data_IF_287057650520
#
_entry.id   IF_287057650520
#
_cell.length_a   1.000
_cell.length_b   1.000
_cell.length_c   1.000
_cell.angle_alpha   90.00
_cell.angle_beta   90.00
_cell.angle_gamma   90.00
#
_symmetry.space_group_name_H-M   'P 1'
#
loop_
_entity.id
_entity.type
_entity.pdbx_description
1 polymer ?
#
# COMPACT_ATOMS: atom_id res chain seq x y z
N UNK A 1 -15.10 19.92 3.38
CA UNK A 1 -15.09 18.65 2.41
C UNK A 1 -13.50 18.37 2.97
N UNK A 2 -13.62 16.86 3.68
CA UNK A 2 -12.06 16.22 4.05
C UNK A 2 -11.29 16.77 2.56
N UNK A 3 -10.31 17.25 3.07
CA UNK A 3 -9.04 17.42 1.60
C UNK A 3 -7.66 16.20 1.95
N UNK A 4 -8.08 15.21 2.72
CA UNK A 4 -7.15 13.94 2.91
C UNK A 4 -8.01 12.65 3.32
N UNK A 5 -7.26 11.97 2.30
CA UNK A 5 -7.76 10.00 2.19
C UNK A 5 -7.95 9.35 3.32
N UNK A 6 -8.92 8.94 3.79
CA UNK A 6 -9.33 7.81 4.47
C UNK A 6 -8.34 7.26 5.00
N UNK A 7 -7.90 7.58 6.40
CA UNK A 7 -6.42 6.30 6.22
C UNK A 7 -7.28 5.62 8.15
N UNK A 8 -8.52 5.28 8.22
CA UNK A 8 -8.92 4.25 8.62
C UNK A 8 -8.71 2.98 8.66
N UNK A 9 -8.13 1.96 9.20
CA UNK A 9 -7.62 0.78 8.54
C UNK A 9 -6.34 1.03 7.94
N UNK A 10 -5.92 2.02 7.52
CA UNK A 10 -4.33 2.00 6.84
C UNK A 10 -3.90 0.88 7.05
N UNK A 11 -3.05 0.31 5.97
CA UNK A 11 -2.12 -0.81 5.60
C UNK A 11 -3.23 -2.20 6.18
N UNK A 12 -4.00 -2.19 6.54
CA UNK A 12 -4.96 -3.63 6.90
C UNK A 12 -5.09 -4.25 5.15
N UNK A 13 -5.39 -5.56 5.31
CA UNK A 13 -5.89 -6.03 4.20
C UNK A 13 -7.12 -5.17 3.39
N UNK A 14 -8.19 -5.02 4.04
CA UNK A 14 -9.37 -4.84 3.30
C UNK A 14 -9.37 -2.99 2.93
N UNK A 15 -7.92 -2.10 3.32
CA UNK A 15 -8.01 -1.19 2.98
C UNK A 15 -7.16 -1.18 1.43
N UNK A 16 -5.93 -1.86 1.72
CA UNK A 16 -5.21 -2.09 0.64
C UNK A 16 -6.09 -2.71 -0.62
N UNK A 17 -6.92 -3.76 -0.38
CA UNK A 17 -7.36 -4.53 -1.57
C UNK A 17 -8.18 -2.89 -1.81
N UNK A 18 -9.31 -2.49 -1.18
CA UNK A 18 -9.82 -1.29 -1.84
C UNK A 18 -9.06 -0.33 -2.40
N UNK A 19 -8.33 0.27 -2.00
CA UNK A 19 -7.32 1.06 -2.71
C UNK A 19 -6.85 0.49 -4.16
N UNK A 20 -6.37 -0.70 -4.05
CA UNK A 20 -6.17 -1.11 -5.63
C UNK A 20 -7.19 -1.22 -6.25
N UNK A 21 -8.03 -1.52 -5.86
CA UNK A 21 -9.67 -1.53 -6.82
C UNK A 21 -10.01 -0.54 -7.32
N UNK A 22 -9.72 1.05 -6.19
CA UNK A 22 -10.01 2.11 -7.00
C UNK A 22 -9.12 3.01 -6.28
N UNK A 23 -7.98 3.89 -6.78
CA UNK A 23 -6.91 4.57 -6.16
C UNK A 23 -7.58 5.67 -6.11
N UNK A 24 -8.69 6.12 -7.27
CA UNK A 24 -9.22 7.29 -7.51
C UNK A 24 -10.64 8.08 -6.85
N UNK A 25 -11.14 6.88 -6.20
CA UNK A 25 -12.07 6.76 -5.14
C UNK A 25 -11.91 8.10 -4.32
N UNK A 26 -13.23 9.00 -3.70
CA UNK A 26 -12.74 9.91 -2.58
C UNK A 26 -12.37 9.93 -1.08
N UNK A 27 -12.60 8.02 -0.88
CA UNK A 27 -11.81 7.45 0.33
C UNK A 27 -10.57 8.04 0.08
N UNK A 28 -9.87 7.40 -1.06
CA UNK A 28 -7.95 7.26 -1.03
C UNK A 28 -7.87 8.81 -1.66
N UNK A 29 -7.07 8.65 -2.78
CA UNK A 29 -6.60 9.93 -3.49
C UNK A 29 -7.82 10.92 -4.48
N UNK A 30 -8.87 10.33 -5.10
CA UNK A 30 -9.52 10.98 -5.50
C UNK A 30 -10.31 12.23 -5.40
N UNK A 31 -9.95 13.02 -4.13
CA UNK A 31 -9.80 14.51 -3.68
C UNK A 31 -8.48 15.29 -4.13
N UNK A 32 -7.36 14.66 -4.46
CA UNK A 32 -6.16 15.13 -4.67
C UNK A 32 -5.95 15.93 -5.55
N UNK A 33 -7.28 16.11 -6.71
CA UNK A 33 -6.94 16.83 -7.75
C UNK A 33 -6.76 18.30 -7.76
N UNK A 34 -7.44 18.98 -7.00
CA UNK A 34 -7.20 20.48 -6.23
C UNK A 34 -5.87 20.61 -5.65
N UNK A 35 -5.21 19.78 -5.33
CA UNK A 35 -3.85 20.24 -4.73
C UNK A 35 -2.90 20.43 -5.91
N UNK A 36 -1.74 20.91 -5.30
CA UNK A 36 -0.61 21.70 -6.32
C UNK A 36 0.10 19.83 -6.33
N UNK A 37 0.40 19.54 -7.52
CA UNK A 37 1.03 18.25 -7.72
C UNK A 37 -0.09 16.93 -7.74
N UNK A 38 -1.22 17.08 -7.34
CA UNK A 38 -1.98 15.96 -6.94
C UNK A 38 -2.65 14.75 -8.25
N UNK A 39 -2.65 15.91 -9.44
CA UNK A 39 -3.22 15.78 -10.70
C UNK A 39 -2.24 14.36 -11.12
N UNK A 40 -0.80 14.80 -10.95
CA UNK A 40 -0.24 13.73 -10.93
C UNK A 40 0.12 12.33 -10.19
N UNK A 41 -0.45 12.18 -8.95
CA UNK A 41 -1.40 11.26 -8.38
C UNK A 41 -2.60 10.60 -8.94
N UNK A 42 -3.56 11.68 -9.29
CA UNK A 42 -4.38 10.69 -9.76
C UNK A 42 -4.45 10.32 -11.23
N UNK A 43 -3.30 11.15 -12.16
CA UNK A 43 -3.07 9.82 -13.19
C UNK A 43 -1.60 9.41 -13.61
N UNK A 44 -1.34 8.92 -12.27
CA UNK A 44 0.09 8.31 -12.27
C UNK A 44 -0.10 6.81 -12.68
N UNK A 45 0.89 6.40 -12.46
CA UNK A 45 1.26 4.77 -12.46
C UNK A 45 0.64 3.54 -12.32
N UNK A 46 0.21 4.06 -10.46
CA UNK A 46 -0.69 3.15 -10.05
C UNK A 46 -2.57 3.34 -10.42
N UNK A 47 -2.86 4.20 -10.79
CA UNK A 47 -3.97 4.45 -11.44
C UNK A 47 -4.19 3.77 -12.89
N UNK A 48 -3.37 3.93 -13.67
CA UNK A 48 -3.02 3.77 -15.07
C UNK A 48 -3.00 1.79 -14.96
N UNK A 49 -1.93 1.36 -13.35
CA UNK A 49 -1.90 0.23 -13.62
C UNK A 49 -3.71 -0.35 -12.88
N UNK A 50 -4.48 0.07 -11.87
CA UNK A 50 -6.03 -0.30 -11.69
C UNK A 50 -6.40 -0.13 -12.59
N UNK A 51 -6.64 0.45 -13.80
CA UNK A 51 -7.63 0.72 -14.45
C UNK A 51 -7.10 -0.71 -15.99
N UNK A 52 -5.87 -0.93 -15.65
CA UNK A 52 -5.78 -1.93 -16.68
C UNK A 52 -5.49 -3.45 -16.20
N UNK A 53 -5.19 -3.76 -15.07
CA UNK A 53 -5.16 -4.93 -14.65
C UNK A 53 -5.98 -5.27 -13.71
N UNK A 54 -6.87 -4.56 -12.81
CA UNK A 54 -8.03 -4.32 -12.40
C UNK A 54 -9.53 -4.22 -12.43
N UNK A 55 -9.51 -3.44 -13.28
CA UNK A 55 -10.67 -2.74 -14.33
C UNK A 55 -11.57 -4.12 -15.00
N UNK A 56 -12.10 -3.72 -15.55
CA UNK A 56 -13.62 -4.73 -15.87
C UNK A 56 -12.92 -6.12 -17.07
N UNK A 57 -12.07 -5.20 -17.66
CA UNK A 57 -11.08 -6.59 -18.63
C UNK A 57 -9.87 -6.71 -18.19
N UNK A 58 -9.53 -6.33 -16.62
CA UNK A 58 -8.26 -6.76 -16.71
C UNK A 58 -8.14 -8.02 -16.40
N UNK A 59 -7.02 -8.46 -16.35
CA UNK A 59 -6.42 -10.00 -16.08
C UNK A 59 -6.67 -10.58 -14.68
N UNK A 60 -6.45 -9.51 -13.17
CA UNK A 60 -6.55 -9.65 -11.93
C UNK A 60 -7.84 -9.96 -11.69
N UNK A 61 -8.49 -11.42 -10.59
CA UNK A 61 -8.84 -11.74 -9.95
C UNK A 61 -9.44 -10.46 -8.77
N UNK A 62 -10.39 -10.60 -8.17
CA UNK A 62 -10.49 -9.51 -6.58
C UNK A 62 -9.70 -10.45 -5.74
N UNK A 63 -9.93 -12.03 -5.74
CA UNK A 63 -8.68 -12.88 -4.66
C UNK A 63 -7.48 -12.63 -5.41
N UNK A 64 -7.17 -12.23 -6.46
CA UNK A 64 -5.72 -12.04 -6.87
C UNK A 64 -4.90 -10.15 -5.96
N UNK A 65 -6.19 -9.74 -5.99
CA UNK A 65 -6.14 -8.22 -5.36
C UNK A 65 -5.98 -8.47 -3.80
N UNK A 66 -6.81 -8.91 -3.18
CA UNK A 66 -6.92 -9.68 -1.86
C UNK A 66 -5.89 -9.93 -1.21
N UNK A 67 -5.41 -11.17 -1.92
CA UNK A 67 -3.98 -11.99 -1.56
C UNK A 67 -2.96 -11.12 -1.89
N UNK A 68 -2.52 -10.56 -3.15
CA UNK A 68 -1.44 -9.34 -2.79
C UNK A 68 -1.60 -8.48 -1.72
N UNK A 69 -2.67 -7.67 -1.79
CA UNK A 69 -2.87 -7.03 -0.44
C UNK A 69 -2.57 -7.79 0.61
N UNK A 70 -3.15 -8.46 1.44
CA UNK A 70 -2.80 -9.31 2.48
C UNK A 70 -1.63 -9.56 2.66
N UNK A 71 -0.36 -10.11 1.59
CA UNK A 71 1.04 -9.96 1.22
C UNK A 71 1.81 -8.70 2.05
N UNK A 72 1.09 -7.75 1.56
CA UNK A 72 1.74 -6.19 1.87
C UNK A 72 1.08 -6.16 3.72
N UNK A 73 -0.04 -6.15 3.48
CA UNK A 73 -0.59 -5.97 4.46
C UNK A 73 0.33 -6.35 5.94
N UNK A 74 1.15 -7.91 5.23
CA UNK A 74 1.44 -8.41 6.67
C UNK A 74 3.07 -7.50 7.03
N UNK A 75 3.69 -6.76 6.04
CA UNK A 75 4.43 -5.85 6.06
C UNK A 75 4.51 -4.74 7.56
N UNK A 76 3.10 -4.61 7.78
CA UNK A 76 2.51 -3.56 9.16
C UNK A 76 3.06 -4.21 10.09
N UNK A 77 2.95 -5.34 10.19
CA UNK A 77 3.62 -6.41 11.83
C UNK A 77 2.33 -5.71 12.20
N UNK A 78 0.82 -5.63 11.91
CA UNK A 78 -0.09 -5.08 12.91
C UNK A 78 -0.54 -6.41 14.06
N UNK A 79 -0.54 -5.91 15.61
CA UNK A 79 -1.56 -6.93 16.30
C UNK A 79 -3.02 -7.57 15.94
N UNK A 80 -3.53 -6.77 14.68
CA UNK A 80 -5.09 -7.49 14.22
C UNK A 80 -4.99 -8.10 12.95
N UNK A 81 -3.68 -8.43 12.89
CA UNK A 81 -2.87 -9.13 11.55
C UNK A 81 -3.35 -10.57 11.79
N UNK A 82 -3.50 -11.17 11.06
CA UNK A 82 -4.14 -12.81 11.19
C UNK A 82 -3.13 -13.74 10.27
N UNK A 83 -2.76 -14.65 10.87
CA UNK A 83 -1.63 -15.73 9.68
C UNK A 83 -2.27 -15.40 8.16
N UNK A 84 -1.59 -16.03 7.20
CA UNK A 84 -2.10 -16.18 5.82
C UNK A 84 -2.04 -17.70 6.09
N UNK A 85 -2.92 -18.06 4.67
CA UNK A 85 -3.04 -19.91 4.73
C UNK A 85 -2.32 -19.57 3.43
N UNK A 86 -1.48 -20.97 3.70
CA UNK A 86 -0.23 -21.29 2.64
C UNK A 86 -0.77 -20.82 1.07
N UNK A 87 -1.91 -20.81 0.51
CA UNK A 87 -2.58 -20.81 -0.55
C UNK A 87 -2.82 -19.32 -1.05
N UNK A 88 -3.45 -18.51 0.44
CA UNK A 88 -3.26 -16.61 0.19
C UNK A 88 -1.73 -16.32 -0.04
N UNK A 89 -0.97 -16.90 0.71
CA UNK A 89 0.44 -16.58 0.43
C UNK A 89 1.35 -17.22 -1.14
N UNK A 90 1.15 -17.97 -1.26
CA UNK A 90 1.60 -18.43 -2.82
C UNK A 90 0.51 -17.42 -4.05
N UNK A 91 -0.53 -17.39 -3.91
CA UNK A 91 -1.87 -16.61 -4.37
C UNK A 91 -0.62 -15.13 -4.61
N UNK A 92 -0.74 -14.49 -3.46
CA UNK A 92 -0.17 -13.18 -3.22
C UNK A 92 1.50 -13.00 -3.81
N UNK A 93 2.57 -13.91 -3.57
CA UNK A 93 3.65 -14.06 -4.66
C UNK A 93 3.49 -14.29 -5.73
N UNK A 94 2.70 -14.94 -6.48
CA UNK A 94 2.70 -15.09 -8.15
C UNK A 94 1.90 -14.07 -8.51
N UNK A 95 1.32 -13.30 -8.03
CA UNK A 95 0.55 -11.68 -8.27
C UNK A 95 1.64 -10.79 -8.26
N UNK A 96 2.86 -10.95 -6.80
CA UNK A 96 3.89 -9.92 -7.25
C UNK A 96 4.62 -9.99 -8.04
N UNK A 97 5.12 -11.11 -8.11
CA UNK A 97 6.53 -11.73 -8.89
C UNK A 97 6.27 -11.43 -10.01
N UNK A 98 4.92 -12.15 -10.89
CA UNK A 98 4.68 -12.40 -11.91
C UNK A 98 4.79 -14.21 -12.33
N UNK A 99 6.17 -14.80 -10.88
CA UNK A 99 5.70 -16.09 -11.56
C UNK A 99 4.83 -16.61 -11.47
N UNK A 100 4.65 -17.53 -12.03
CA UNK A 100 3.51 -18.36 -12.43
C UNK A 100 1.89 -18.28 -11.99
N UNK A 101 1.87 -16.78 -12.20
CA UNK A 101 0.79 -16.10 -11.78
C UNK A 101 -0.60 -16.82 -13.18
N UNK A 102 -1.47 -17.39 -12.49
CA UNK A 102 -2.78 -17.83 -13.12
C UNK A 102 -4.15 -16.72 -13.51
N UNK A 103 -3.99 -16.56 -14.72
CA UNK A 103 -5.42 -15.69 -14.96
C UNK A 103 -6.53 -15.90 -14.46
N UNK A 104 -8.01 -15.31 -14.92
CA UNK A 104 -9.57 -15.42 -14.40
C UNK A 104 -9.53 -17.04 -14.93
N UNK A 105 -8.99 -17.33 -16.14
CA UNK A 105 -9.00 -18.82 -16.87
C UNK A 105 -8.33 -20.16 -15.91
N UNK A 106 -7.74 -19.73 -14.74
CA UNK A 106 -6.69 -20.76 -14.65
C UNK A 106 -5.49 -21.16 -15.44
N UNK A 107 -5.27 -20.55 -16.56
CA UNK A 107 -3.86 -20.56 -17.28
C UNK A 107 -2.55 -19.81 -16.74
N UNK A 108 -1.34 -20.00 -16.58
CA UNK A 108 -0.22 -19.94 -16.58
C UNK A 108 -0.29 -18.31 -17.52
N UNK A 109 -0.19 -17.20 -16.74
CA UNK A 109 -0.16 -15.78 -17.93
C UNK A 109 1.05 -15.09 -17.41
N UNK A 110 1.49 -14.27 -18.64
CA UNK A 110 2.75 -13.28 -18.31
C UNK A 110 2.13 -11.86 -18.45
N UNK A 111 2.07 -11.11 -17.67
CA UNK A 111 2.00 -9.98 -17.75
C UNK A 111 3.12 -8.71 -17.22
N UNK A 112 2.78 -7.18 -18.02
CA UNK A 112 4.09 -6.37 -17.06
C UNK A 112 3.57 -5.73 -16.48
N UNK A 113 2.44 -6.03 -15.02
CA UNK A 113 2.00 -5.33 -14.38
C UNK A 113 2.15 -6.13 -12.74
N UNK A 114 3.07 -6.98 -13.22
CA UNK A 114 2.99 -8.00 -11.27
C UNK A 114 3.74 -6.57 -10.75
N UNK A 115 3.72 -6.74 -9.20
CA UNK A 115 4.10 -5.50 -8.39
C UNK A 115 5.73 -5.42 -8.19
N UNK A 116 6.14 -6.08 -8.32
CA UNK A 116 8.12 -6.69 -8.47
C UNK A 116 9.11 -5.73 -9.27
N UNK A 117 8.13 -5.10 -10.34
CA UNK A 117 8.82 -4.58 -12.04
C UNK A 117 9.02 -3.37 -11.22
N UNK A 118 8.24 -2.45 -10.61
CA UNK A 118 8.21 -1.47 -10.17
C UNK A 118 8.50 -1.15 -8.32
N UNK A 119 7.63 -2.06 -7.27
CA UNK A 119 8.21 -1.63 -6.39
C UNK A 119 9.18 -2.92 -5.26
N UNK A 120 9.83 -2.90 -4.55
CA UNK A 120 10.80 -3.59 -3.98
C UNK A 120 10.04 -4.16 -2.45
N UNK A 121 9.98 -5.51 -2.34
CA UNK A 121 9.80 -6.28 -1.13
C UNK A 121 10.31 -7.87 -1.67
N UNK A 122 11.30 -7.69 0.06
CA UNK A 122 11.64 -8.87 0.55
C UNK A 122 10.92 -10.19 0.24
N UNK A 123 9.86 -9.64 0.86
CA UNK A 123 9.17 -10.99 1.28
C UNK A 123 7.86 -10.97 0.50
N UNK A 124 7.94 -10.66 -1.24
CA UNK A 124 6.99 -10.51 -2.29
C UNK A 124 7.48 -11.42 -3.25
N UNK A 125 8.79 -11.28 -3.18
CA UNK A 125 9.34 -12.60 -3.99
C UNK A 125 10.72 -13.05 -3.50
N UNK A 126 10.67 -14.51 -3.19
CA UNK A 126 11.29 -15.21 -2.73
C UNK A 126 13.14 -15.52 -2.78
N UNK A 127 13.13 -15.16 -4.57
CA UNK A 127 14.25 -15.26 -5.00
C UNK A 127 15.19 -13.80 -5.72
N UNK A 128 14.18 -12.79 -5.54
CA UNK A 128 14.75 -11.46 -6.11
C UNK A 128 13.80 -10.39 -5.32
N UNK A 129 14.25 -9.11 -4.69
CA UNK A 129 13.65 -8.29 -4.18
C UNK A 129 12.84 -7.19 -5.03
N UNK A 130 13.00 -7.46 -6.44
CA UNK A 130 12.14 -6.70 -7.21
C UNK A 130 12.75 -5.13 -7.01
N UNK A 131 12.18 -4.16 -7.71
CA UNK A 131 12.44 -2.93 -7.43
C UNK A 131 12.41 -1.72 -8.93
N UNK A 132 12.62 -0.89 -8.82
CA UNK A 132 11.74 0.24 -9.84
C UNK A 132 12.09 2.23 -9.10
N UNK A 133 11.33 2.63 -9.85
CA UNK A 133 10.57 3.80 -9.45
C UNK A 133 9.72 4.35 -8.73
N UNK A 134 9.19 2.99 -7.80
CA UNK A 134 7.82 3.17 -7.05
C UNK A 134 8.54 2.75 -5.13
N UNK A 135 7.66 3.25 -4.05
CA UNK A 135 8.15 2.76 -3.08
C UNK A 135 8.32 1.48 -2.55
N UNK A 136 9.36 1.69 -2.02
CA UNK A 136 9.87 0.07 -1.19
C UNK A 136 8.67 -0.28 0.04
N UNK A 137 8.09 -1.34 -0.10
CA UNK A 137 7.50 -2.14 0.78
C UNK A 137 7.55 -2.88 1.75
N UNK A 138 8.96 -3.26 2.41
CA UNK A 138 9.72 -3.39 3.10
C UNK A 138 9.09 -2.67 4.24
N UNK A 139 8.85 -3.48 5.13
CA UNK A 139 7.92 -2.73 6.78
C UNK A 139 6.59 -2.07 5.91
N UNK A 140 6.14 -2.01 4.68
CA UNK A 140 5.19 -1.06 4.78
C UNK A 140 4.33 -1.06 5.53
N UNK A 141 3.77 0.59 6.31
CA UNK A 141 2.54 0.48 7.29
C UNK A 141 3.59 0.25 8.86
N UNK A 142 4.22 -0.61 8.76
CA UNK A 142 5.49 -0.83 10.41
C UNK A 142 5.25 0.46 10.95
N UNK A 143 5.43 0.36 12.71
CA UNK A 143 5.81 2.01 13.00
C UNK A 143 6.79 2.45 12.62
N UNK A 144 7.93 1.88 12.16
CA UNK A 144 9.24 2.74 12.15
C UNK A 144 9.31 2.63 10.26
N UNK A 145 8.65 2.53 9.58
CA UNK A 145 8.26 2.83 8.57
C UNK A 145 6.61 4.01 8.11
N UNK A 146 6.19 4.17 9.02
CA UNK A 146 5.17 5.04 8.82
C UNK A 146 6.11 6.29 10.17
N UNK A 147 7.25 6.13 10.98
CA UNK A 147 7.92 7.44 11.38
C UNK A 147 8.80 7.68 10.15
N UNK A 148 10.19 6.78 9.58
CA UNK A 148 10.18 7.34 8.71
C UNK A 148 9.73 8.24 7.41
N UNK A 149 8.24 7.65 7.09
CA UNK A 149 7.57 8.31 5.82
C UNK A 149 7.27 10.06 6.36
N UNK A 150 6.80 9.57 7.67
CA UNK A 150 6.13 11.31 8.19
C UNK A 150 7.10 12.02 7.97
N UNK A 151 8.48 11.98 8.86
CA UNK A 151 9.76 12.59 8.99
C UNK A 151 10.23 12.98 7.15
N UNK A 152 10.07 12.03 6.64
CA UNK A 152 10.67 12.32 5.06
C UNK A 152 10.43 11.59 3.72
N UNK A 153 8.35 11.96 3.73
CA UNK A 153 8.25 11.21 2.26
C UNK A 153 8.86 11.18 1.06
N UNK A 154 9.39 12.37 0.57
CA UNK A 154 10.63 12.50 -0.15
C UNK A 154 11.69 11.36 -0.56
N UNK A 155 11.91 10.18 0.79
CA UNK A 155 13.76 9.97 0.52
C UNK A 155 13.49 8.69 -0.59
N UNK A 156 14.27 8.61 -0.98
CA UNK A 156 14.79 8.12 -2.36
C UNK A 156 13.66 6.10 -1.88
N UNK A 157 13.50 5.73 -0.75
CA UNK A 157 12.90 4.53 -0.74
C UNK A 157 11.17 4.93 -1.16
N UNK A 158 10.91 5.92 -0.63
CA UNK A 158 9.40 6.48 -0.93
C UNK A 158 8.87 6.98 -2.05
N UNK A 159 8.77 8.17 -1.86
CA UNK A 159 8.42 9.00 -3.43
C UNK A 159 9.85 9.51 -4.51
N UNK A 160 10.61 9.82 -3.88
CA UNK A 160 11.76 10.80 -4.18
C UNK A 160 11.12 12.29 -4.65
N UNK A 161 11.41 12.95 -5.91
CA UNK A 161 11.35 13.82 -6.57
C UNK A 161 9.55 14.10 -6.61
N UNK A 162 9.15 12.54 -6.84
CA UNK A 162 7.41 12.44 -7.26
C UNK A 162 7.29 13.03 -5.97
N UNK A 163 7.60 12.92 -4.83
CA UNK A 163 6.68 13.39 -4.01
C UNK A 163 6.15 15.34 -3.54
N UNK A 164 4.87 14.92 -2.88
CA UNK A 164 4.15 16.42 -2.62
C UNK A 164 3.61 16.28 -1.71
N UNK A 165 4.05 15.60 -0.34
CA UNK A 165 3.54 15.57 1.13
C UNK A 165 4.79 16.47 1.91
N UNK A 166 4.94 17.37 2.31
CA UNK A 166 5.56 17.74 3.36
C UNK A 166 6.50 17.21 4.23
N UNK A 167 7.93 17.32 4.60
CA UNK A 167 8.43 16.66 5.68
C UNK A 167 7.60 17.26 7.22
N UNK A 168 7.54 16.11 8.13
CA UNK A 168 6.97 16.30 9.87
C UNK A 168 8.32 16.57 10.63
N UNK A 169 9.51 17.58 10.40
CA UNK A 169 10.79 17.10 10.91
C UNK A 169 10.12 17.35 12.57
N UNK A 170 11.41 17.66 13.35
CA UNK A 170 11.27 17.33 14.62
C UNK A 170 10.66 18.56 15.23
N UNK A 171 11.06 19.68 14.83
CA UNK A 171 10.47 21.09 15.15
C UNK A 171 8.85 21.29 14.81
N UNK A 172 8.16 20.68 13.99
CA UNK A 172 6.73 20.94 13.47
C UNK A 172 5.77 19.77 14.03
N UNK A 173 6.95 18.58 14.43
CA UNK A 173 6.46 17.66 15.25
C UNK A 173 7.30 16.62 16.46
N UNK A 174 6.59 16.90 17.43
CA UNK A 174 7.95 16.20 18.50
C UNK A 174 7.69 14.58 18.14
N UNK A 175 8.76 13.94 18.67
CA UNK A 175 8.89 12.63 18.57
C UNK A 175 7.72 11.80 19.37
N UNK A 176 7.20 12.46 20.59
CA UNK A 176 6.00 11.73 21.58
C UNK A 176 5.03 11.89 20.17
N UNK A 177 4.24 13.10 19.87
CA UNK A 177 3.43 13.24 19.23
C UNK A 177 3.57 12.28 17.74
N UNK A 178 4.24 12.11 17.59
CA UNK A 178 4.78 11.33 16.35
C UNK A 178 4.15 10.28 16.58
N UNK A 179 5.07 9.75 17.71
CA UNK A 179 4.80 8.23 18.35
C UNK A 179 3.11 7.98 18.69
N UNK A 180 2.52 8.72 18.89
CA UNK A 180 1.13 8.75 19.52
C UNK A 180 0.41 9.16 18.25
N UNK A 181 0.41 9.76 17.28
CA UNK A 181 -0.36 9.65 15.87
C UNK A 181 -0.25 8.00 15.54
N UNK A 182 1.42 7.72 14.96
CA UNK A 182 1.71 6.67 14.76
C UNK A 182 0.85 5.10 14.93
N UNK A 183 0.56 5.08 16.89
CA UNK A 183 0.15 4.24 17.34
C UNK A 183 -1.32 4.64 16.91
N UNK A 184 -2.43 5.67 17.04
CA UNK A 184 -3.25 5.82 16.66
C UNK A 184 -3.77 5.43 15.14
N UNK A 185 -2.81 5.23 14.20
CA UNK A 185 -2.70 4.97 12.92
C UNK A 185 -3.13 3.31 12.67
N UNK A 186 -2.10 2.85 13.55
CA UNK A 186 -2.01 1.76 13.52
C UNK A 186 -3.24 1.03 14.64
N UNK A 187 -4.18 1.09 14.94
CA UNK A 187 -5.29 0.61 15.68
C UNK A 187 -4.37 0.24 16.96
N UNK A 188 -3.39 0.97 17.43
CA UNK A 188 -2.55 0.55 18.77
C UNK A 188 -2.89 1.58 20.12
N UNK A 189 -3.45 2.25 19.93
CA UNK A 189 -3.84 3.12 21.44
C UNK A 189 -4.57 2.41 22.50
N UNK A 190 -4.75 2.70 23.49
CA UNK A 190 -5.40 2.21 24.58
C UNK A 190 -6.92 2.03 24.51
N UNK A 191 -7.92 1.36 23.77
CA UNK A 191 -9.32 1.71 24.21
C UNK A 191 -9.64 1.59 25.55
N UNK A 192 -10.51 2.45 26.09
CA UNK A 192 -11.22 2.17 27.45
C UNK A 192 -11.62 0.94 27.42
N UNK A 193 -11.73 0.15 28.15
CA UNK A 193 -12.53 -1.21 28.26
C UNK A 193 -14.10 -1.06 28.78
N UNK A 194 -14.08 -0.12 28.78
CA UNK A 194 -15.86 1.13 28.49
C UNK A 194 -15.84 1.73 27.82
N UNK A 195 -16.73 2.17 26.75
CA UNK A 195 -16.87 3.61 26.11
C UNK A 195 -17.98 3.73 26.97
N UNK A 196 -18.50 5.17 27.56
CA UNK A 196 -19.22 5.33 28.03
C UNK A 196 -20.30 6.63 27.16
#
# INVERSE_FOLDING_TARGET
TPRASDLAGFATTKWLTEFLMDPKSPKFFGHLGSTKGGDAILNGDMSDWADSYVGPEGILSKEDVEAVAALVAREANRRDFKPLSEETVKRGISVFSGVDFKDKSGKVAEFNGYCAQCHAMKAGDPNEEGGGAAPDFNGYGSEKWLIDFIRKPGAERFYGDKNIMPSFEESKLSKHDLNLLVKWMRGEWQRPETEK
#
